data_IF_406595043574
#
_entry.id   IF_406595043574
#
_cell.length_a   1.000
_cell.length_b   1.000
_cell.length_c   1.000
_cell.angle_alpha   90.00
_cell.angle_beta   90.00
_cell.angle_gamma   90.00
#
_symmetry.space_group_name_H-M   'P 1'
#
loop_
_entity.id
_entity.type
_entity.pdbx_description
1 polymer ?
#
# COMPACT_ATOMS: atom_id res chain seq x y z
N UNK A 1 59.00 20.17 4.06
CA UNK A 1 58.23 20.53 4.69
C UNK A 1 56.97 20.99 4.49
N UNK A 2 56.82 22.17 3.41
CA UNK A 2 55.86 22.86 3.07
C UNK A 2 54.79 21.49 2.36
N UNK A 3 55.24 20.70 1.87
CA UNK A 3 54.05 20.02 0.88
C UNK A 3 53.91 18.99 1.83
N UNK A 4 54.10 18.50 3.23
CA UNK A 4 53.65 17.69 4.00
C UNK A 4 52.46 17.87 5.00
N UNK A 5 52.78 19.56 4.73
CA UNK A 5 51.77 20.47 6.03
C UNK A 5 50.04 20.61 4.94
N UNK A 6 50.33 20.87 3.62
CA UNK A 6 49.35 20.73 2.56
C UNK A 6 48.74 19.44 2.44
N UNK A 7 49.49 18.31 2.48
CA UNK A 7 48.74 17.09 2.84
C UNK A 7 48.08 16.63 4.12
N UNK A 8 48.38 17.33 5.22
CA UNK A 8 47.58 17.16 6.66
C UNK A 8 46.29 17.86 6.63
N UNK A 9 46.52 19.08 5.76
CA UNK A 9 44.97 19.74 6.02
C UNK A 9 43.82 19.19 4.92
N UNK A 10 43.95 18.32 3.74
CA UNK A 10 43.24 17.62 2.67
C UNK A 10 42.89 16.85 3.67
N UNK A 11 43.56 15.71 4.86
CA UNK A 11 42.40 14.98 5.47
C UNK A 11 42.18 15.22 6.68
N UNK A 12 41.87 16.23 7.05
CA UNK A 12 41.61 17.11 8.41
C UNK A 12 39.68 17.44 7.89
N UNK A 13 39.54 17.49 6.60
CA UNK A 13 38.29 17.59 5.81
C UNK A 13 37.37 16.19 6.07
N UNK A 14 37.60 15.38 5.95
CA UNK A 14 36.81 13.95 6.62
C UNK A 14 36.44 13.35 7.95
N UNK A 15 36.78 14.26 8.76
CA UNK A 15 35.61 14.10 10.22
C UNK A 15 34.56 14.59 10.11
N UNK A 16 33.48 12.93 9.61
CA UNK A 16 32.18 13.53 10.11
C UNK A 16 31.87 13.88 11.41
N UNK A 17 31.23 15.22 11.13
CA UNK A 17 31.00 15.81 12.16
C UNK A 17 29.19 14.91 12.49
N UNK A 18 30.31 14.17 14.02
CA UNK A 18 28.66 13.22 14.56
C UNK A 18 27.73 14.43 14.68
N UNK A 19 26.80 15.44 14.08
CA UNK A 19 26.22 16.01 14.57
C UNK A 19 24.86 14.62 14.76
N UNK A 20 24.59 14.85 15.92
CA UNK A 20 23.46 14.04 16.40
C UNK A 20 22.17 14.99 16.24
N UNK A 21 21.69 15.70 15.02
CA UNK A 21 20.70 15.16 13.74
C UNK A 21 20.50 13.96 13.94
N UNK A 22 20.67 12.87 13.90
CA UNK A 22 20.56 11.43 14.14
C UNK A 22 18.86 11.23 14.28
N UNK A 23 18.43 10.51 13.00
CA UNK A 23 16.88 9.71 13.17
C UNK A 23 17.13 9.03 14.46
N UNK A 24 15.88 9.59 15.73
CA UNK A 24 16.09 9.20 16.70
C UNK A 24 14.87 7.94 16.71
N UNK A 25 15.08 7.13 17.21
CA UNK A 25 14.12 5.50 17.49
C UNK A 25 12.90 5.88 17.80
N UNK A 26 11.97 6.34 16.94
CA UNK A 26 10.62 6.41 17.48
C UNK A 26 9.58 5.40 17.41
N UNK A 27 9.10 4.87 18.35
CA UNK A 27 7.87 4.01 18.68
C UNK A 27 6.39 4.84 18.26
N UNK A 28 5.73 3.81 17.36
CA UNK A 28 4.20 4.33 17.30
C UNK A 28 3.53 3.40 17.03
N UNK A 29 2.54 3.57 18.22
CA UNK A 29 1.75 2.51 18.31
C UNK A 29 0.14 2.99 17.01
N UNK A 30 0.14 2.08 16.20
CA UNK A 30 -1.02 1.92 15.39
C UNK A 30 -2.02 1.88 15.78
N UNK A 31 -3.08 2.87 15.35
CA UNK A 31 -4.59 2.24 16.02
C UNK A 31 -4.75 0.62 15.69
N UNK A 32 -5.72 -0.01 15.66
CA UNK A 32 -6.53 -1.26 15.12
C UNK A 32 -7.36 -1.02 14.08
N UNK A 33 -6.93 -1.74 12.76
CA UNK A 33 -7.96 -1.44 12.11
C UNK A 33 -9.25 -2.37 11.91
N UNK A 34 -10.06 -1.29 12.41
CA UNK A 34 -11.78 -2.30 13.15
C UNK A 34 -12.40 -2.17 11.56
N UNK A 35 -12.02 -1.89 10.92
CA UNK A 35 -13.01 -1.56 9.62
C UNK A 35 -12.92 -3.25 8.83
N UNK A 36 -14.21 -3.46 8.16
CA UNK A 36 -13.90 -5.29 8.15
C UNK A 36 -14.46 -5.11 6.44
N UNK A 37 -14.82 -5.63 5.71
CA UNK A 37 -15.27 -5.80 4.36
C UNK A 37 -17.05 -6.45 4.75
N UNK A 38 -17.95 -6.14 4.31
CA UNK A 38 -19.09 -6.38 4.82
C UNK A 38 -19.51 -7.94 4.36
N UNK A 39 -20.04 -8.55 4.89
CA UNK A 39 -20.58 -10.17 4.71
C UNK A 39 -21.91 -10.00 3.23
N UNK A 40 -21.49 -11.08 2.38
CA UNK A 40 -22.49 -11.29 1.54
C UNK A 40 -21.68 -12.30 0.17
N UNK A 41 -22.66 -12.55 -0.82
CA UNK A 41 -22.05 -13.38 -1.37
C UNK A 41 -20.40 -12.97 -2.39
N UNK A 42 -19.22 -13.61 -1.99
CA UNK A 42 -17.92 -13.65 -2.79
C UNK A 42 -17.28 -12.70 -2.18
N UNK A 43 -17.46 -12.27 -0.55
CA UNK A 43 -17.15 -11.61 0.68
C UNK A 43 -15.56 -12.54 1.06
N UNK A 44 -15.81 -13.63 1.00
CA UNK A 44 -14.31 -14.40 1.13
C UNK A 44 -13.00 -14.65 0.30
N UNK A 45 -14.09 -14.35 -0.74
CA UNK A 45 -13.01 -14.25 -2.10
C UNK A 45 -12.04 -13.06 -2.32
N UNK A 46 -12.78 -12.13 -1.48
CA UNK A 46 -12.03 -10.48 -1.88
C UNK A 46 -11.47 -10.43 -0.43
N UNK A 47 -11.90 -10.91 0.36
CA UNK A 47 -10.67 -10.90 1.74
C UNK A 47 -9.60 -11.56 1.42
N UNK A 48 -9.43 -13.03 0.92
CA UNK A 48 -8.37 -13.67 0.32
C UNK A 48 -7.48 -12.84 -0.56
N UNK A 49 -8.21 -12.29 -1.28
CA UNK A 49 -7.02 -11.83 -2.87
C UNK A 49 -7.19 -10.04 -2.92
N UNK A 50 -7.75 -9.48 -2.01
CA UNK A 50 -7.34 -8.53 -1.81
C UNK A 50 -6.48 -7.79 -0.57
N UNK A 51 -7.17 -8.54 0.78
CA UNK A 51 -6.82 -7.79 2.17
C UNK A 51 -5.43 -8.13 1.98
N UNK A 52 -4.65 -8.91 1.61
CA UNK A 52 -3.18 -8.50 1.85
C UNK A 52 -2.13 -7.97 1.48
N UNK A 53 -2.82 -7.12 0.49
CA UNK A 53 -2.47 -5.83 0.28
C UNK A 53 -3.01 -4.21 0.37
N UNK A 54 -4.23 -4.33 0.65
CA UNK A 54 -5.10 -3.63 0.77
C UNK A 54 -5.76 -3.41 2.03
N UNK A 55 -6.21 -2.65 2.83
CA UNK A 55 -7.56 -2.45 4.08
C UNK A 55 -8.14 -2.41 3.81
N UNK A 56 -9.77 -2.91 4.46
CA UNK A 56 -10.48 -2.92 4.00
C UNK A 56 -11.36 -1.57 3.82
N UNK A 57 -11.18 -0.84 4.75
CA UNK A 57 -11.49 0.53 4.52
C UNK A 57 -10.98 1.26 3.34
N UNK A 58 -10.14 1.14 2.52
CA UNK A 58 -9.25 1.34 1.08
C UNK A 58 -10.13 0.69 0.40
N UNK A 59 -11.02 -0.34 0.18
CA UNK A 59 -11.17 -0.87 -0.94
C UNK A 59 -13.04 -0.22 -0.53
N UNK A 60 -13.11 -0.17 0.35
CA UNK A 60 -14.88 0.29 0.59
C UNK A 60 -14.81 1.76 0.22
N UNK A 61 -14.11 2.80 0.94
CA UNK A 61 -14.01 4.44 0.61
C UNK A 61 -13.39 4.82 -1.22
N UNK A 62 -13.49 4.17 -1.72
CA UNK A 62 -13.17 3.55 -3.51
C UNK A 62 -14.41 4.89 -3.82
N UNK A 63 -14.19 5.84 -5.01
CA UNK A 63 -15.10 6.28 -5.97
C UNK A 63 -16.45 5.18 -6.54
N UNK A 64 -16.98 5.59 -6.34
CA UNK A 64 -18.23 5.12 -7.25
C UNK A 64 -17.85 4.34 -8.32
N UNK A 65 -17.89 3.27 -8.30
CA UNK A 65 -17.09 2.99 -10.46
C UNK A 65 -18.70 1.66 -10.99
N UNK A 66 -18.38 1.74 -11.83
CA UNK A 66 -19.23 1.21 -12.88
C UNK A 66 -19.00 -0.38 -12.81
N UNK A 67 -19.24 -1.69 -13.26
CA UNK A 67 -18.74 -2.36 -13.38
C UNK A 67 -17.85 -2.95 -14.51
N UNK A 68 -17.53 -2.20 -15.21
CA UNK A 68 -16.54 -1.63 -16.23
C UNK A 68 -14.97 -1.28 -15.21
N UNK A 69 -15.09 -0.34 -15.15
CA UNK A 69 -14.31 0.46 -14.42
C UNK A 69 -13.25 -0.64 -13.28
N UNK A 70 -14.32 -1.44 -12.47
CA UNK A 70 -14.08 -2.48 -11.70
C UNK A 70 -13.18 -3.55 -12.28
N UNK A 71 -13.76 -3.82 -13.28
CA UNK A 71 -13.15 -5.14 -14.19
C UNK A 71 -11.95 -4.33 -14.67
N UNK A 72 -11.53 -3.62 -15.03
CA UNK A 72 -10.50 -2.79 -15.70
C UNK A 72 -9.52 -2.79 -14.39
N UNK A 73 -10.19 -2.23 -13.15
CA UNK A 73 -9.25 -2.18 -11.96
C UNK A 73 -8.35 -3.52 -11.56
N UNK A 74 -9.58 -4.54 -11.40
CA UNK A 74 -8.85 -5.66 -11.21
C UNK A 74 -8.45 -6.79 -12.00
N UNK A 75 -8.80 -6.67 -13.21
CA UNK A 75 -7.20 -6.95 -14.02
C UNK A 75 -5.95 -6.48 -14.03
N UNK A 76 -6.37 -5.33 -13.72
CA UNK A 76 -5.07 -4.23 -13.69
C UNK A 76 -4.38 -4.88 -12.15
N UNK A 77 -4.30 -5.29 -11.34
CA UNK A 77 -4.01 -5.65 -10.09
C UNK A 77 -3.53 -7.11 -10.74
N UNK A 78 -4.19 -8.02 -11.27
CA UNK A 78 -3.56 -9.70 -11.38
C UNK A 78 -2.75 -9.36 -12.53
N UNK A 79 -2.96 -8.53 -13.60
CA UNK A 79 -1.34 -8.54 -14.61
C UNK A 79 -0.48 -7.89 -14.82
N UNK A 80 -0.66 -6.85 -13.92
CA UNK A 80 0.51 -5.37 -13.73
C UNK A 80 1.07 -5.70 -12.63
N UNK A 81 -0.11 -5.67 -11.22
CA UNK A 81 0.69 -5.92 -10.15
C UNK A 81 0.97 -7.70 -9.55
N UNK A 82 0.01 -8.31 -10.25
CA UNK A 82 0.62 -9.57 -9.74
C UNK A 82 0.12 -10.34 -8.69
N UNK A 83 -1.20 -9.74 -8.62
CA UNK A 83 -1.97 -9.72 -7.46
C UNK A 83 -2.28 -11.23 -7.25
N UNK A 84 -2.75 -11.99 -6.26
CA UNK A 84 -3.47 -13.33 -6.57
C UNK A 84 -4.41 -13.55 -6.79
N UNK A 85 -4.72 -12.76 -7.96
CA UNK A 85 -6.06 -13.11 -8.64
C UNK A 85 -6.20 -14.16 -9.95
N UNK A 86 -7.24 -14.72 -9.81
CA UNK A 86 -7.30 -15.31 -11.05
C UNK A 86 -8.32 -14.94 -11.71
N UNK A 87 -8.00 -14.70 -13.27
CA UNK A 87 -9.26 -14.06 -13.65
C UNK A 87 -10.35 -14.47 -14.07
N UNK A 88 -10.73 -15.79 -13.94
CA UNK A 88 -11.90 -16.60 -14.01
C UNK A 88 -12.40 -16.00 -12.69
N UNK A 89 -12.01 -15.11 -11.77
CA UNK A 89 -12.67 -14.97 -10.57
C UNK A 89 -13.04 -13.31 -10.37
N UNK A 90 -12.29 -13.11 -11.43
CA UNK A 90 -12.84 -11.01 -11.61
C UNK A 90 -14.00 -10.89 -11.65
N UNK A 91 -15.23 -11.71 -12.05
CA UNK A 91 -16.66 -11.60 -12.50
C UNK A 91 -17.11 -11.74 -10.87
N UNK A 92 -16.89 -12.65 -10.16
CA UNK A 92 -17.49 -12.45 -9.02
C UNK A 92 -17.01 -11.25 -7.68
N UNK A 93 -15.35 -11.09 -7.91
CA UNK A 93 -14.96 -9.99 -6.91
C UNK A 93 -15.59 -8.65 -7.48
N UNK A 94 -15.76 -8.67 -8.99
CA UNK A 94 -16.47 -7.41 -9.00
C UNK A 94 -17.86 -7.17 -9.12
N UNK A 95 -18.68 -8.53 -9.10
CA UNK A 95 -19.86 -8.04 -8.53
C UNK A 95 -19.91 -7.86 -6.68
N UNK A 96 -19.36 -8.19 -6.55
CA UNK A 96 -19.42 -8.30 -4.61
C UNK A 96 -18.61 -6.63 -4.33
N UNK A 97 -17.90 -5.81 -5.09
CA UNK A 97 -17.28 -4.75 -5.06
C UNK A 97 -18.37 -3.46 -6.03
N UNK A 98 -19.14 -3.86 -6.79
CA UNK A 98 -20.25 -2.98 -7.12
C UNK A 98 -21.34 -3.12 -5.94
N UNK A 99 -21.47 -4.10 -5.07
CA UNK A 99 -22.81 -4.04 -4.38
C UNK A 99 -22.49 -3.23 -3.03
N UNK A 100 -21.06 -4.00 -2.86
CA UNK A 100 -20.51 -2.75 -1.14
C UNK A 100 -20.48 -1.57 -1.50
N UNK A 101 -19.78 -0.97 -2.69
CA UNK A 101 -19.60 0.54 -2.89
C UNK A 101 -21.34 1.29 -3.00
N UNK A 102 -22.19 0.92 -3.83
CA UNK A 102 -23.39 1.25 -4.22
C UNK A 102 -23.81 1.29 -2.42
N UNK A 103 -23.31 0.41 -1.62
CA UNK A 103 -24.21 0.47 0.02
C UNK A 103 -23.47 2.01 0.22
N UNK A 104 -21.95 1.87 0.51
CA UNK A 104 -21.00 3.04 1.17
C UNK A 104 -21.88 4.23 0.63
N UNK A 105 -22.00 4.76 -0.35
CA UNK A 105 -22.23 6.35 -1.43
C UNK A 105 -23.62 6.53 -0.93
N UNK A 106 -24.30 5.74 0.24
CA UNK A 106 -25.09 6.76 0.44
C UNK A 106 -24.92 7.74 2.32
#
# INVERSE_FOLDING_TARGET
MRRAILLALLLAGCQARDDQTGFQNASVTLPEDTVQLPDGPNADLVRATCTGCHSAEMILTQPRLDAKAWTATVEKMAKVYKAPVDLKDVPAIVAYLDAVNARVAR
#
